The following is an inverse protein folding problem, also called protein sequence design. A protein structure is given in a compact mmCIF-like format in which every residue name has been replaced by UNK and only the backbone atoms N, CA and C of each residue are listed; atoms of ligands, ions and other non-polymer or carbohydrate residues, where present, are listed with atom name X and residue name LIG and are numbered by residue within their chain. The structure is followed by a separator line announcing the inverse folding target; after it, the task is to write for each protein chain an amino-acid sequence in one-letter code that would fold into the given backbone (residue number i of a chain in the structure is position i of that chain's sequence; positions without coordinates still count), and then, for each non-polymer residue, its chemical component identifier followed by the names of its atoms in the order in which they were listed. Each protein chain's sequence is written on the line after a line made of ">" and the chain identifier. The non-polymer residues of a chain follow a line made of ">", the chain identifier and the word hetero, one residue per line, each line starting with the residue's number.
data_IF_374434922420
#
_entry.id   IF_374434922420
#
_cell.length_a   1.000
_cell.length_b   1.000
_cell.length_c   1.000
_cell.angle_alpha   90.00
_cell.angle_beta   90.00
_cell.angle_gamma   90.00
#
_symmetry.space_group_name_H-M   'P 1'
#
loop_
_entity.id
_entity.type
_entity.pdbx_description
1 polymer ?
#
# COMPACT_ATOMS: atom_id res chain seq x y z
N UNK A 1 6.13 -17.45 7.28
CA UNK A 1 7.44 -17.47 8.36
C UNK A 1 9.00 -17.28 8.04
N UNK A 2 8.92 -16.97 6.63
CA UNK A 2 10.76 -17.00 6.25
C UNK A 2 11.13 -15.42 6.57
N UNK A 3 10.24 -14.44 6.83
CA UNK A 3 10.65 -13.35 7.31
C UNK A 3 11.03 -13.11 8.70
N UNK A 4 10.74 -14.13 9.33
CA UNK A 4 10.62 -13.97 11.16
C UNK A 4 11.78 -15.23 11.10
N UNK A 5 12.22 -15.04 10.44
CA UNK A 5 13.49 -16.85 10.75
C UNK A 5 14.58 -15.55 11.36
N UNK A 6 15.39 -16.83 12.08
CA UNK A 6 16.44 -15.65 13.12
C UNK A 6 16.53 -14.30 13.62
N UNK A 7 15.24 -13.73 13.50
CA UNK A 7 15.14 -12.76 14.41
C UNK A 7 15.00 -11.33 13.49
N UNK A 8 15.11 -11.79 11.79
CA UNK A 8 16.01 -10.89 11.14
C UNK A 8 14.52 -9.36 10.95
N UNK A 9 13.56 -10.25 11.16
CA UNK A 9 12.38 -9.44 11.41
C UNK A 9 11.40 -9.38 12.84
N UNK A 10 11.55 -8.67 12.98
CA UNK A 10 10.28 -8.69 14.01
C UNK A 10 8.76 -8.72 13.64
N UNK A 11 7.78 -9.11 14.28
CA UNK A 11 6.63 -9.76 14.35
C UNK A 11 5.92 -7.69 13.82
N UNK A 12 6.08 -7.02 15.13
CA UNK A 12 5.85 -5.80 15.24
C UNK A 12 6.38 -4.88 14.03
N UNK A 13 8.03 -5.04 13.60
CA UNK A 13 8.09 -4.40 12.28
C UNK A 13 7.68 -4.61 11.30
N UNK A 14 7.18 -5.65 10.83
CA UNK A 14 6.74 -5.76 9.38
C UNK A 14 5.15 -5.20 9.60
N UNK A 15 4.17 -5.79 10.73
CA UNK A 15 2.94 -4.97 10.66
C UNK A 15 3.00 -3.58 10.88
N UNK A 16 3.72 -2.92 11.60
CA UNK A 16 4.33 -0.95 11.59
C UNK A 16 4.32 -1.03 10.01
N UNK A 17 5.44 -1.77 9.54
CA UNK A 17 5.61 -1.42 7.72
C UNK A 17 4.49 -2.00 7.16
N UNK A 18 3.69 -2.47 7.24
CA UNK A 18 2.83 -2.80 6.66
C UNK A 18 1.18 -1.44 6.81
N UNK A 19 1.26 -1.49 8.17
CA UNK A 19 0.32 -0.13 8.44
C UNK A 19 0.54 1.31 7.99
N UNK A 20 1.65 1.40 7.87
CA UNK A 20 2.67 2.87 7.31
C UNK A 20 2.15 3.08 5.87
N UNK A 21 2.62 2.02 5.24
CA UNK A 21 2.37 2.02 3.90
C UNK A 21 1.28 1.84 3.54
N UNK A 22 0.52 1.60 3.90
CA UNK A 22 -1.10 1.63 3.73
C UNK A 22 -1.40 3.03 3.68
N UNK A 23 -1.34 3.57 5.13
CA UNK A 23 -1.97 5.13 5.10
C UNK A 23 -1.19 5.77 4.70
N UNK A 24 0.03 6.06 4.55
CA UNK A 24 0.78 6.97 4.16
C UNK A 24 0.88 7.00 2.65
N UNK A 25 1.12 5.74 1.95
CA UNK A 25 1.44 5.65 0.63
C UNK A 25 -0.02 5.13 -0.29
N UNK A 26 -0.21 4.12 0.05
CA UNK A 26 -1.36 3.48 -0.52
C UNK A 26 -2.94 4.15 -0.84
N UNK A 27 -3.09 4.29 0.58
CA UNK A 27 -4.35 5.50 0.51
C UNK A 27 -4.74 6.73 -0.23
N UNK A 28 -3.41 7.41 0.14
CA UNK A 28 -3.25 9.04 -0.86
C UNK A 28 -2.73 8.53 -2.75
N UNK A 29 -2.59 7.17 -3.21
CA UNK A 29 -2.96 7.20 -4.55
C UNK A 29 -4.12 6.70 -4.45
N UNK A 30 -4.95 5.29 -4.09
CA UNK A 30 -6.39 5.04 -4.00
C UNK A 30 -7.25 6.33 -3.85
N UNK A 31 -7.27 6.96 -3.49
CA UNK A 31 -8.08 8.44 -3.34
C UNK A 31 -8.22 9.30 -4.38
N UNK A 32 -7.32 9.01 -5.32
CA UNK A 32 -7.09 10.14 -6.35
C UNK A 32 -7.11 8.96 -7.71
N UNK A 33 -8.11 9.79 -8.76
CA UNK A 33 -8.54 9.03 -9.96
C UNK A 33 -7.40 9.04 -10.92
N UNK A 34 -6.77 8.42 -11.18
CA UNK A 34 -5.62 7.69 -12.25
C UNK A 34 -5.84 8.79 -13.89
N UNK A 35 -5.31 9.41 -14.40
CA UNK A 35 -5.29 10.15 -15.20
C UNK A 35 -6.19 9.58 -16.39
N UNK A 36 -5.81 8.13 -16.73
CA UNK A 36 -6.52 7.21 -17.61
C UNK A 36 -7.88 6.49 -17.66
N UNK A 37 -7.89 7.07 -15.71
CA UNK A 37 -9.46 6.51 -15.55
C UNK A 37 -10.31 7.68 -16.79
N UNK A 38 -9.98 9.05 -16.56
CA UNK A 38 -10.97 9.86 -17.75
C UNK A 38 -11.00 9.62 -18.98
N UNK A 39 -10.09 8.98 -19.78
CA UNK A 39 -9.95 8.44 -21.01
C UNK A 39 -10.85 7.50 -21.21
N UNK A 40 -11.22 6.73 -19.98
CA UNK A 40 -12.14 5.20 -20.44
C UNK A 40 -13.08 5.58 -19.90
N UNK A 41 -13.60 6.64 -19.00
CA UNK A 41 -15.29 6.86 -18.08
C UNK A 41 -15.45 8.34 -18.32
N UNK A 42 -14.70 9.43 -18.75
CA UNK A 42 -15.35 10.83 -18.95
C UNK A 42 -16.27 10.61 -19.76
N UNK A 43 -16.49 10.13 -21.03
CA UNK A 43 -17.28 10.22 -22.39
C UNK A 43 -18.40 9.29 -22.33
N UNK A 44 -18.63 8.16 -21.35
CA UNK A 44 -19.56 6.98 -21.52
C UNK A 44 -20.57 7.48 -20.88
#
# INVERSE_FOLDING_TARGET
>A
EFLLKGGVFTKDLIDTWITWKRKEEVDYVRLRPHPAEFELYFDL
#
